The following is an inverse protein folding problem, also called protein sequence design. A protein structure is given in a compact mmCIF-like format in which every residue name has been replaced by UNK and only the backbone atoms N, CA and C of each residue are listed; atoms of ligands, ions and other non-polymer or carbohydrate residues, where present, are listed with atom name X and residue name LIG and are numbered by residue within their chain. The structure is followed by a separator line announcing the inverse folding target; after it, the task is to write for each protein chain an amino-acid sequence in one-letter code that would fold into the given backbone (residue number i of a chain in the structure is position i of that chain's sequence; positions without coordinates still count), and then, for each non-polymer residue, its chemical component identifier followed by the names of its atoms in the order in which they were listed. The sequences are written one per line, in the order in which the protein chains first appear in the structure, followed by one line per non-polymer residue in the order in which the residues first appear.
data_IF_659584934341
#
_entry.id   IF_659584934341
#
_cell.length_a   1.000
_cell.length_b   1.000
_cell.length_c   1.000
_cell.angle_alpha   90.00
_cell.angle_beta   90.00
_cell.angle_gamma   90.00
#
_symmetry.space_group_name_H-M   'P 1'
#
loop_
_entity.id
_entity.type
_entity.pdbx_description
1 polymer ?
#
# COMPACT_ATOMS: atom_id res chain seq x y z
N UNK A 1 6.27 12.74 15.71
CA UNK A 1 5.35 12.01 16.72
C UNK A 1 5.14 10.73 15.42
N UNK A 2 5.68 9.93 15.67
CA UNK A 2 5.72 8.30 15.10
C UNK A 2 4.55 7.66 15.29
N UNK A 3 3.94 7.04 14.44
CA UNK A 3 2.76 6.10 14.75
C UNK A 3 3.08 5.25 13.56
N UNK A 4 3.11 3.68 14.33
CA UNK A 4 3.31 2.85 13.49
C UNK A 4 2.10 1.84 14.41
N UNK A 5 1.77 0.64 13.22
CA UNK A 5 1.16 -0.73 13.74
C UNK A 5 1.46 -1.79 13.07
N UNK A 6 2.18 -2.87 13.77
CA UNK A 6 2.03 -4.21 13.17
C UNK A 6 0.64 -4.98 13.90
N UNK A 7 0.26 -5.66 12.50
CA UNK A 7 -0.93 -6.48 13.14
C UNK A 7 -0.36 -7.45 13.95
N UNK A 8 -1.31 -7.91 15.40
CA UNK A 8 -0.82 -8.91 16.16
C UNK A 8 -0.35 -10.36 15.00
N UNK A 9 -1.75 -10.93 13.91
CA UNK A 9 -1.23 -12.44 14.08
C UNK A 9 0.27 -12.15 12.84
N UNK A 10 0.98 -10.94 12.50
CA UNK A 10 1.94 -11.03 11.69
C UNK A 10 3.24 -10.84 12.85
N UNK A 11 3.23 -10.68 13.75
CA UNK A 11 3.81 -10.17 15.32
C UNK A 11 5.10 -11.26 15.26
N UNK A 12 4.75 -12.37 15.26
CA UNK A 12 5.44 -13.64 15.53
C UNK A 12 6.20 -14.38 14.10
N UNK A 13 5.69 -13.79 13.01
CA UNK A 13 6.26 -14.55 11.55
C UNK A 13 7.34 -14.12 11.23
N UNK A 14 8.17 -15.08 10.41
CA UNK A 14 9.10 -14.47 9.69
C UNK A 14 9.39 -13.19 8.87
N UNK A 15 8.15 -12.55 8.81
CA UNK A 15 8.41 -11.28 8.51
C UNK A 15 8.11 -10.32 9.16
N UNK A 16 7.94 -10.85 10.50
CA UNK A 16 8.00 -9.71 11.49
C UNK A 16 9.29 -8.71 12.19
N UNK A 17 10.46 -8.98 11.73
CA UNK A 17 11.40 -8.58 12.08
C UNK A 17 11.47 -7.26 10.91
N UNK A 18 11.29 -7.75 9.72
CA UNK A 18 11.39 -7.18 8.60
C UNK A 18 10.49 -5.62 8.55
N UNK A 19 9.22 -5.56 9.15
CA UNK A 19 8.16 -4.94 9.82
C UNK A 19 7.97 -4.04 10.55
N UNK A 20 8.78 -4.29 11.72
CA UNK A 20 8.59 -3.92 12.99
C UNK A 20 8.78 -1.90 13.18
N UNK A 21 9.10 -1.14 12.13
CA UNK A 21 9.03 -0.10 12.22
C UNK A 21 9.42 0.86 10.88
N UNK A 22 8.96 1.94 10.58
CA UNK A 22 9.49 2.70 9.62
C UNK A 22 10.75 3.09 9.45
N UNK A 23 11.33 2.84 9.72
CA UNK A 23 13.14 2.69 9.28
C UNK A 23 13.19 1.28 8.74
N UNK A 24 12.83 0.27 9.61
CA UNK A 24 13.45 -1.13 8.62
C UNK A 24 12.50 -1.26 7.30
N UNK A 25 11.15 -0.37 7.44
CA UNK A 25 10.70 -0.75 6.57
C UNK A 25 11.15 0.35 5.04
N UNK A 26 11.64 1.30 5.36
CA UNK A 26 12.18 2.15 4.53
C UNK A 26 13.73 1.84 4.16
N UNK A 27 14.31 1.00 4.70
CA UNK A 27 15.54 0.05 4.11
C UNK A 27 15.63 -0.89 3.30
N UNK A 28 14.16 -1.64 3.54
CA UNK A 28 13.21 -2.50 2.52
C UNK A 28 15.20 -2.81 1.14
N UNK A 29 15.12 -3.69 0.61
CA UNK A 29 15.01 -4.50 -0.72
C UNK A 29 13.83 -5.23 -1.25
N UNK A 30 13.41 -5.11 -2.40
CA UNK A 30 12.76 -6.10 -2.92
C UNK A 30 12.58 -5.53 -4.11
N UNK A 31 11.73 -6.31 -4.88
CA UNK A 31 11.45 -5.92 -6.77
C UNK A 31 10.35 -4.84 -6.53
N UNK A 32 10.87 -3.77 -7.75
CA UNK A 32 10.33 -2.35 -7.78
C UNK A 32 8.52 -2.81 -8.50
N UNK A 33 7.99 -2.44 -7.99
CA UNK A 33 6.35 -2.98 -8.62
C UNK A 33 6.48 -1.57 -9.62
N UNK A 34 6.63 -0.09 -8.65
CA UNK A 34 6.22 0.72 -9.22
C UNK A 34 7.01 2.10 -8.24
N UNK A 35 7.05 3.62 -9.24
CA UNK A 35 7.52 4.40 -8.32
C UNK A 35 6.96 5.22 -8.90
N UNK A 36 7.07 6.87 -7.90
CA UNK A 36 7.25 7.69 -8.48
C UNK A 36 7.97 8.99 -7.77
N UNK A 37 7.70 10.40 -7.67
CA UNK A 37 8.06 11.48 -7.09
C UNK A 37 7.90 11.50 -5.63
N UNK A 38 7.07 10.92 -4.95
CA UNK A 38 5.91 11.01 -3.83
C UNK A 38 6.30 9.74 -3.17
N UNK A 39 6.16 8.01 -3.85
CA UNK A 39 5.47 7.00 -3.46
C UNK A 39 6.48 5.84 -3.99
N UNK A 40 6.26 5.03 -3.72
CA UNK A 40 7.28 3.77 -3.92
C UNK A 40 6.58 2.45 -3.77
N UNK A 41 6.26 1.17 -4.53
CA UNK A 41 6.08 -0.11 -3.96
C UNK A 41 6.79 -0.89 -4.54
N UNK A 42 7.45 -2.08 -3.39
CA UNK A 42 8.33 -2.75 -3.14
C UNK A 42 7.78 -4.70 -2.99
N UNK A 43 8.01 -5.23 -4.26
CA UNK A 43 7.16 -6.61 -3.49
C UNK A 43 8.06 -7.17 -2.91
N UNK A 44 8.55 -7.90 -1.86
CA UNK A 44 9.00 -8.11 -0.52
C UNK A 44 8.21 -9.67 -0.52
N UNK A 45 9.19 -10.82 -0.32
CA UNK A 45 9.24 -12.33 -0.45
C UNK A 45 9.83 -12.47 0.54
N UNK A 46 9.18 -13.09 1.80
CA UNK A 46 9.87 -13.65 3.17
C UNK A 46 9.06 -15.24 2.98
N UNK A 47 9.78 -16.38 3.41
CA UNK A 47 9.53 -17.58 3.44
C UNK A 47 7.98 -18.00 2.78
N UNK A 48 8.79 -17.49 1.27
CA UNK A 48 7.48 -18.41 0.01
C UNK A 48 6.09 -17.19 0.52
N UNK A 49 6.34 -16.24 1.07
CA UNK A 49 5.00 -15.47 1.11
C UNK A 49 5.62 -14.06 0.39
N UNK A 50 4.53 -13.46 -0.09
CA UNK A 50 4.86 -12.33 -0.72
C UNK A 50 4.07 -10.66 -0.18
N UNK A 51 4.56 -9.67 -0.16
CA UNK A 51 4.17 -8.35 0.60
C UNK A 51 4.16 -7.60 0.03
N UNK A 52 3.61 -6.25 -0.47
CA UNK A 52 3.79 -5.51 -1.19
C UNK A 52 4.17 -4.73 -0.21
N UNK A 53 4.94 -3.48 -0.48
CA UNK A 53 5.17 -2.33 0.87
C UNK A 53 4.91 -1.18 -0.19
N UNK A 54 4.14 -0.28 0.00
CA UNK A 54 4.19 0.71 -0.36
C UNK A 54 4.24 2.14 0.49
N UNK A 55 5.70 2.51 0.12
CA UNK A 55 6.32 3.37 0.63
C UNK A 55 5.50 5.15 0.88
N UNK A 56 5.86 6.01 1.62
CA UNK A 56 5.44 7.35 0.50
C UNK A 56 6.50 8.39 1.64
N UNK A 57 7.21 9.24 0.87
CA UNK A 57 8.00 10.32 1.21
C UNK A 57 7.36 11.66 1.18
N UNK A 58 7.50 12.66 2.13
CA UNK A 58 7.24 13.39 2.00
C UNK A 58 8.51 14.72 1.51
N UNK A 59 8.03 15.43 0.94
CA UNK A 59 9.72 16.57 0.91
C UNK A 59 9.67 17.45 1.86
N UNK A 60 11.15 17.00 2.64
CA UNK A 60 11.78 18.28 3.48
C UNK A 60 11.81 19.22 2.67
N UNK A 61 11.91 20.67 3.12
CA UNK A 61 12.17 21.68 2.62
C UNK A 61 12.57 22.49 1.22
N UNK A 62 12.09 23.11 0.54
CA UNK A 62 12.27 23.73 -0.58
C UNK A 62 11.38 24.75 -0.85
N UNK A 63 12.06 25.95 -1.67
CA UNK A 63 10.95 26.56 -1.93
C UNK A 63 10.82 26.77 -3.57
N UNK A 64 10.89 25.87 -4.17
CA UNK A 64 10.41 25.75 -5.23
C UNK A 64 8.61 25.63 -5.65
N UNK A 65 8.65 26.74 -6.85
CA UNK A 65 7.42 26.95 -7.23
C UNK A 65 6.25 25.11 -6.98
N UNK A 66 6.93 24.31 -7.98
CA UNK A 66 6.94 22.69 -8.36
C UNK A 66 6.42 22.19 -6.98
N UNK A 67 7.21 22.65 -6.36
CA UNK A 67 7.22 22.03 -4.72
C UNK A 67 5.45 22.96 -4.17
N UNK A 68 5.37 23.83 -4.55
CA UNK A 68 4.46 24.23 -3.95
C UNK A 68 2.85 23.67 -4.39
N UNK A 69 2.98 23.12 -5.76
CA UNK A 69 1.78 22.59 -6.45
C UNK A 69 1.57 20.93 -5.41
N UNK A 70 2.45 20.97 -5.28
CA UNK A 70 3.06 19.50 -4.87
C UNK A 70 2.31 19.39 -3.48
N UNK A 71 2.69 20.65 -2.95
CA UNK A 71 2.39 20.56 -1.30
C UNK A 71 0.91 21.03 -1.14
N UNK A 72 -0.02 21.53 -2.16
CA UNK A 72 -1.34 21.02 -2.23
C UNK A 72 -1.98 19.45 -2.50
N UNK A 73 -1.27 19.11 -3.19
CA UNK A 73 -1.39 17.49 -3.29
C UNK A 73 -0.95 16.77 -2.38
N UNK A 74 -0.39 16.89 -1.46
CA UNK A 74 0.24 16.86 0.14
C UNK A 74 -0.52 16.45 0.92
N UNK A 75 -1.68 17.42 0.78
CA UNK A 75 -2.93 17.34 1.76
C UNK A 75 -3.65 15.95 0.97
N UNK A 76 -3.82 16.20 0.06
CA UNK A 76 -4.84 15.02 -0.92
C UNK A 76 -3.91 13.63 -0.36
N UNK A 77 -2.21 13.86 -0.25
CA UNK A 77 -1.67 12.72 -0.02
C UNK A 77 -2.01 11.36 1.10
N UNK A 78 -1.68 12.75 1.94
CA UNK A 78 -1.77 12.52 3.55
C UNK A 78 -3.05 11.99 3.32
N UNK A 79 -4.48 12.27 3.25
CA UNK A 79 -5.66 11.98 3.16
C UNK A 79 -5.82 10.46 2.46
N UNK A 80 -4.89 10.38 1.38
CA UNK A 80 -5.01 9.41 1.02
C UNK A 80 -4.14 8.18 1.07
N UNK A 81 -2.87 7.84 1.74
CA UNK A 81 -2.23 7.11 2.46
C UNK A 81 -3.31 6.08 3.85
N UNK A 82 -3.99 7.49 4.60
CA UNK A 82 -4.59 7.48 6.13
C UNK A 82 -5.97 6.54 5.29
N UNK A 83 -6.47 7.19 4.07
CA UNK A 83 -8.08 6.53 3.69
C UNK A 83 -7.68 5.00 3.18
N UNK A 84 -6.61 4.54 2.02
CA UNK A 84 -6.02 3.37 1.80
C UNK A 84 -5.93 2.22 2.68
N UNK A 85 -5.37 2.53 3.99
CA UNK A 85 -5.37 1.77 4.76
C UNK A 85 -6.93 1.76 6.22
N UNK A 86 -7.52 2.43 6.18
CA UNK A 86 -8.83 2.79 6.48
C UNK A 86 -9.37 2.39 5.34
N UNK A 87 -9.17 2.27 4.29
CA UNK A 87 -10.68 1.49 3.01
C UNK A 87 -10.09 0.15 3.63
N UNK A 88 -9.09 -0.22 3.85
CA UNK A 88 -8.47 -1.54 3.46
C UNK A 88 -9.52 -2.27 5.15
N UNK A 89 -9.15 -1.68 6.16
CA UNK A 89 -9.61 -1.92 7.11
C UNK A 89 -11.42 -2.06 7.08
N UNK A 90 -12.06 -1.35 6.55
CA UNK A 90 -13.45 -1.06 6.48
C UNK A 90 -13.80 -2.12 5.32
N UNK A 91 -13.01 -2.52 4.60
CA UNK A 91 -13.63 -3.67 3.55
C UNK A 91 -13.52 -4.91 4.20
N UNK A 92 -12.57 -4.91 4.66
CA UNK A 92 -12.20 -6.29 5.69
C UNK A 92 -13.97 -6.18 7.07
N UNK A 93 -13.79 -5.07 7.27
CA UNK A 93 -15.13 -4.82 8.39
C UNK A 93 -16.57 -5.19 7.31
N UNK A 94 -16.60 -4.97 6.51
CA UNK A 94 -18.16 -5.80 5.91
C UNK A 94 -17.81 -6.66 4.41
N UNK A 95 -16.61 -7.27 5.40
CA UNK A 95 -16.64 -8.66 4.75
C UNK A 95 -16.16 -9.12 2.98
N UNK A 96 -16.24 -8.23 2.89
CA UNK A 96 -15.55 -7.58 1.66
C UNK A 96 -13.99 -8.92 1.12
N UNK A 97 -13.49 -9.50 0.38
CA UNK A 97 -11.99 -10.16 0.09
C UNK A 97 -11.22 -8.80 -0.11
N UNK A 98 -10.15 -8.95 0.90
CA UNK A 98 -9.08 -7.66 0.31
C UNK A 98 -7.92 -8.11 1.13
N UNK A 99 -6.97 -7.53 0.18
CA UNK A 99 -5.56 -8.06 0.73
C UNK A 99 -5.38 -7.66 2.64
N UNK A 100 -4.68 -8.49 3.24
CA UNK A 100 -5.03 -8.44 4.51
C UNK A 100 -3.86 -7.24 4.94
N UNK A 101 -3.84 -6.19 5.86
CA UNK A 101 -3.27 -5.35 6.16
C UNK A 101 -2.35 -5.89 7.10
N UNK A 102 -1.00 -6.03 6.48
CA UNK A 102 -0.05 -6.34 7.87
C UNK A 102 0.39 -5.45 8.68
N UNK A 103 1.25 -4.64 8.40
CA UNK A 103 1.36 -3.19 8.79
C UNK A 103 1.23 -1.73 7.98
N UNK A 104 1.15 -0.86 8.89
CA UNK A 104 0.74 0.65 8.34
C UNK A 104 1.75 1.36 9.27
N UNK A 105 1.67 2.80 9.12
CA UNK A 105 1.93 3.62 10.00
C UNK A 105 2.49 5.19 9.53
N UNK A 106 3.12 5.95 9.98
CA UNK A 106 3.37 7.58 9.86
C UNK A 106 4.26 7.90 10.69
N UNK A 107 5.82 9.09 10.00
CA UNK A 107 6.30 9.81 10.56
C UNK A 107 5.66 11.49 10.49
N UNK A 108 5.55 11.95 11.47
CA UNK A 108 5.68 13.96 11.28
C UNK A 108 6.40 14.63 12.49
N UNK A 109 7.72 14.85 11.39
CA UNK A 109 8.49 16.13 12.42
C UNK A 109 8.02 17.60 12.38
N UNK A 110 7.95 18.14 13.50
CA UNK A 110 7.31 19.43 13.78
C UNK A 110 5.92 19.75 12.91
N UNK A 111 4.57 18.82 13.25
CA UNK A 111 3.50 18.39 13.05
C UNK A 111 3.68 18.50 11.39
N UNK A 112 4.52 18.36 10.80
CA UNK A 112 4.42 17.56 9.02
C UNK A 112 4.86 16.44 9.19
N UNK A 113 4.24 15.90 8.00
CA UNK A 113 4.69 14.65 7.15
C UNK A 113 5.64 14.85 7.08
N UNK A 114 6.86 13.71 7.07
CA UNK A 114 7.74 12.73 6.67
C UNK A 114 8.15 11.91 5.70
N UNK A 115 6.91 11.09 6.16
CA UNK A 115 7.10 9.45 5.67
C UNK A 115 6.18 8.89 5.97
N UNK A 116 5.45 7.85 5.81
CA UNK A 116 4.50 6.94 5.97
C UNK A 116 5.06 5.53 4.92
N UNK A 117 4.27 4.39 5.28
CA UNK A 117 4.04 3.04 4.80
C UNK A 117 2.66 1.94 4.85
N UNK A 118 2.66 1.18 3.82
CA UNK A 118 1.29 0.74 3.93
C UNK A 118 1.77 -0.91 3.67
N UNK A 119 1.56 -1.82 4.37
CA UNK A 119 1.88 -3.75 4.02
C UNK A 119 0.86 -4.01 3.86
N UNK A 120 0.89 -4.66 2.66
CA UNK A 120 -0.12 -5.63 2.68
C UNK A 120 0.36 -7.37 2.24
N UNK A 121 -0.28 -8.51 2.37
CA UNK A 121 0.09 -9.60 2.13
C UNK A 121 -0.91 -10.00 0.96
N UNK A 122 0.08 -10.57 -0.31
CA UNK A 122 -0.20 -10.75 -1.64
C UNK A 122 -1.67 -11.91 -1.49
N UNK A 123 -2.66 -11.16 -2.15
CA UNK A 123 -3.59 -12.63 -2.37
C UNK A 123 -3.38 -12.94 -3.17
N UNK A 124 -3.34 -14.68 -2.81
CA UNK A 124 -2.54 -15.53 -3.89
C UNK A 124 -3.67 -16.11 -4.92
N UNK A 125 -3.80 -16.55 -6.15
CA UNK A 125 -4.41 -16.52 -7.19
C UNK A 125 -4.89 -16.00 -7.60
N UNK A 126 -5.14 -14.49 -7.47
CA UNK A 126 -5.85 -13.39 -8.27
C UNK A 126 -4.94 -13.20 -9.60
N UNK A 127 -5.89 -12.62 -10.74
CA UNK A 127 -5.23 -11.97 -12.11
C UNK A 127 -5.32 -10.64 -11.61
N UNK A 128 -4.44 -9.65 -12.04
CA UNK A 128 -4.68 -8.39 -11.90
C UNK A 128 -5.29 -7.77 -13.43
N UNK A 129 -6.66 -7.05 -12.71
CA UNK A 129 -7.64 -6.83 -13.71
C UNK A 129 -7.00 -5.93 -14.84
N UNK A 130 -6.06 -4.44 -14.57
CA UNK A 130 -5.01 -3.65 -14.98
C UNK A 130 -4.21 -5.08 -16.50
N UNK A 131 -4.03 -6.02 -15.93
CA UNK A 131 -2.95 -6.54 -16.84
C UNK A 131 -3.81 -7.53 -17.81
N UNK A 132 -5.12 -7.78 -17.58
CA UNK A 132 -6.36 -7.93 -17.93
C UNK A 132 -6.59 -7.05 -19.54
N UNK A 133 -6.76 -6.35 -18.92
CA UNK A 133 -7.15 -4.96 -19.68
C UNK A 133 -5.99 -4.64 -20.81
N UNK A 134 -4.84 -4.84 -20.57
CA UNK A 134 -3.98 -5.03 -21.32
C UNK A 134 -3.84 -6.07 -22.18
N UNK A 135 -4.27 -7.09 -21.75
CA UNK A 135 -3.51 -8.45 -22.42
C UNK A 135 -4.99 -8.33 -23.33
N UNK A 136 -5.67 -7.45 -23.29
CA UNK A 136 -7.12 -7.72 -23.98
C UNK A 136 -7.67 -9.41 -23.72
N UNK A 137 -8.04 -9.35 -22.18
CA UNK A 137 -8.64 -10.67 -21.87
C UNK A 137 -9.82 -10.75 -22.29
N UNK A 138 -10.84 -11.72 -22.97
CA UNK A 138 -11.83 -11.95 -23.29
C UNK A 138 -12.87 -11.87 -22.35
N UNK A 139 -12.68 -12.20 -21.02
CA UNK A 139 -13.72 -12.09 -19.96
C UNK A 139 -14.03 -10.74 -19.64
N UNK A 140 -13.47 -9.51 -20.43
CA UNK A 140 -13.24 -8.49 -19.90
C UNK A 140 -14.64 -7.71 -20.81
N UNK A 141 -14.69 -8.77 -22.00
CA UNK A 141 -15.92 -7.86 -22.96
C UNK A 141 -16.90 -8.94 -22.89
N UNK A 142 -17.36 -10.04 -21.99
CA UNK A 142 -18.35 -10.73 -21.80
C UNK A 142 -19.12 -9.97 -20.73
N UNK A 143 -20.28 -9.26 -20.64
CA UNK A 143 -20.99 -8.47 -19.91
C UNK A 143 -21.61 -9.28 -18.62
N UNK A 144 -21.28 -10.91 -18.75
CA UNK A 144 -21.94 -11.78 -17.59
C UNK A 144 -20.69 -12.22 -17.01
N UNK A 145 -19.86 -12.22 -17.15
CA UNK A 145 -18.54 -12.49 -16.30
C UNK A 145 -18.13 -11.66 -14.75
N UNK A 146 -18.73 -9.83 -15.40
CA UNK A 146 -18.30 -9.36 -14.09
C UNK A 146 -19.49 -9.27 -13.24
N UNK A 147 -20.94 -10.06 -13.52
CA UNK A 147 -21.63 -10.40 -12.29
C UNK A 147 -21.25 -11.63 -11.80
N UNK A 148 -21.02 -12.53 -12.36
CA UNK A 148 -20.22 -13.89 -11.63
C UNK A 148 -19.18 -13.49 -10.68
N UNK A 149 -18.42 -12.41 -11.21
CA UNK A 149 -17.28 -11.93 -10.00
C UNK A 149 -18.24 -11.22 -9.10
N UNK A 150 -18.86 -10.55 -9.29
CA UNK A 150 -19.88 -9.35 -7.97
C UNK A 150 -20.29 -10.39 -6.91
N UNK A 151 -20.65 -11.69 -7.73
CA UNK A 151 -21.96 -12.74 -6.65
C UNK A 151 -21.05 -13.85 -5.65
N UNK A 152 -19.83 -13.83 -6.15
CA UNK A 152 -18.86 -14.39 -4.58
C UNK A 152 -18.44 -13.55 -3.61
N UNK A 153 -19.33 -12.96 -3.04
CA UNK A 153 -19.39 -11.94 -2.06
C UNK A 153 -20.31 -12.12 -0.56
#
# INVERSE_FOLDING_TARGET
MNYWYLNPEFASGPAAPLFADLERVFSLEGEPITHDLISRVLRVSVDGRRYYVKCYTGSGKGKSAVRRWFGLRRWFGLQRVRAEWQNLQAFRAWGIPTATLVAYGLERRLGRFTRGALITEEIRDTLNLAEMAHAGDPRLRDRQWPAQVLGQG
#
